data_IF_234537823319
#
_entry.id   IF_234537823319
#
_cell.length_a   1.000
_cell.length_b   1.000
_cell.length_c   1.000
_cell.angle_alpha   90.00
_cell.angle_beta   90.00
_cell.angle_gamma   90.00
#
_symmetry.space_group_name_H-M   'P 1'
#
loop_
_entity.id
_entity.type
_entity.pdbx_description
1 polymer ?
#
# COMPACT_ATOMS: atom_id res chain seq x y z
N UNK A 1 34.39 74.51 24.47
CA UNK A 1 33.27 73.77 22.82
C UNK A 1 33.44 72.07 23.29
N UNK A 2 32.54 71.92 24.13
CA UNK A 2 33.02 70.47 23.96
C UNK A 2 31.09 69.79 23.54
N UNK A 3 31.37 69.01 22.84
CA UNK A 3 30.37 68.11 22.34
C UNK A 3 30.64 66.53 22.31
N UNK A 4 29.90 66.10 23.06
CA UNK A 4 29.35 64.88 23.47
C UNK A 4 29.18 63.85 22.33
N UNK A 5 30.44 62.56 23.31
CA UNK A 5 30.21 61.80 22.56
C UNK A 5 29.37 60.40 23.36
N UNK A 6 27.92 60.39 23.84
CA UNK A 6 26.66 60.03 25.13
C UNK A 6 26.23 59.26 23.38
N UNK A 7 26.01 59.29 22.36
CA UNK A 7 25.24 58.77 21.48
C UNK A 7 25.19 57.75 20.84
N UNK A 8 26.03 56.72 20.62
CA UNK A 8 26.62 56.14 19.84
C UNK A 8 26.37 54.60 20.59
N UNK A 9 26.77 54.43 22.33
CA UNK A 9 26.54 53.25 22.68
C UNK A 9 25.41 52.50 23.00
N UNK A 10 24.22 53.18 22.74
CA UNK A 10 22.58 52.83 23.22
C UNK A 10 21.86 51.96 21.96
N UNK A 11 22.69 52.16 20.61
CA UNK A 11 21.95 51.47 19.11
C UNK A 11 22.48 49.83 19.19
N UNK A 12 24.02 49.68 19.58
CA UNK A 12 24.77 48.63 19.64
C UNK A 12 23.89 47.25 20.45
N UNK A 13 23.48 47.83 21.58
CA UNK A 13 22.80 46.64 22.93
C UNK A 13 21.36 45.61 22.02
N UNK A 14 20.46 46.72 21.01
CA UNK A 14 19.61 46.40 20.89
C UNK A 14 19.66 45.03 19.22
N UNK A 15 20.77 45.00 18.53
CA UNK A 15 21.18 44.39 17.51
C UNK A 15 21.88 42.67 18.52
N UNK A 16 22.29 42.40 19.44
CA UNK A 16 22.72 41.69 19.53
C UNK A 16 22.09 40.96 20.42
N UNK A 17 20.92 41.23 20.95
CA UNK A 17 19.43 40.75 21.60
C UNK A 17 18.62 40.01 20.62
N UNK A 18 18.89 40.58 19.54
CA UNK A 18 18.27 39.02 18.24
C UNK A 18 18.27 37.90 17.56
N UNK A 19 19.98 37.86 17.95
CA UNK A 19 20.74 36.78 17.51
C UNK A 19 20.75 35.49 18.08
N UNK A 20 20.21 35.30 19.58
CA UNK A 20 20.00 34.09 20.52
C UNK A 20 18.64 33.58 20.39
N UNK A 21 17.64 34.12 19.69
CA UNK A 21 16.58 32.86 19.44
C UNK A 21 17.01 31.96 17.83
N UNK A 22 17.73 31.11 18.40
CA UNK A 22 18.03 30.37 17.31
C UNK A 22 16.68 29.18 17.61
N UNK A 23 15.61 29.23 16.23
CA UNK A 23 14.46 28.55 16.54
C UNK A 23 15.30 26.95 16.43
N UNK A 24 14.92 26.55 17.41
CA UNK A 24 14.87 24.91 18.25
C UNK A 24 14.51 24.70 16.80
N UNK A 25 15.06 24.42 15.62
CA UNK A 25 14.47 23.24 14.69
C UNK A 25 14.60 22.14 14.76
N UNK A 26 13.34 22.02 15.42
CA UNK A 26 12.31 20.42 16.15
C UNK A 26 12.93 19.71 14.72
N UNK A 27 13.51 18.95 14.36
CA UNK A 27 13.42 17.80 13.58
C UNK A 27 12.15 16.91 13.65
N UNK A 28 11.30 17.82 13.16
CA UNK A 28 9.49 16.70 13.01
C UNK A 28 10.01 15.22 12.53
N UNK A 29 9.38 14.47 14.03
CA UNK A 29 9.68 13.25 13.75
C UNK A 29 8.57 12.63 12.85
N UNK A 30 9.34 11.62 12.14
CA UNK A 30 8.00 11.26 11.06
C UNK A 30 8.21 9.62 10.66
N UNK A 31 7.61 8.94 10.69
CA UNK A 31 6.90 7.67 10.36
C UNK A 31 6.42 7.28 9.14
N UNK A 32 6.97 6.71 8.11
CA UNK A 32 5.85 6.83 6.74
C UNK A 32 5.94 5.51 6.01
N UNK A 33 4.90 5.01 5.38
CA UNK A 33 4.68 4.00 4.76
C UNK A 33 3.99 3.79 3.35
N UNK A 34 4.87 3.05 2.54
CA UNK A 34 4.88 4.08 1.01
C UNK A 34 4.39 2.67 0.33
N UNK A 35 3.83 2.36 -0.52
CA UNK A 35 3.32 1.41 -1.67
C UNK A 35 3.88 1.97 -2.63
N UNK A 36 4.88 1.14 -3.64
CA UNK A 36 4.95 1.27 -5.18
C UNK A 36 4.47 0.30 -6.63
N UNK A 37 3.60 0.43 -7.20
CA UNK A 37 3.78 -0.50 -8.55
C UNK A 37 5.01 -0.47 -9.00
N UNK A 38 5.38 -1.38 -8.78
CA UNK A 38 7.30 -1.14 -9.75
C UNK A 38 6.57 -2.48 -10.94
N UNK A 39 5.49 -3.55 -11.31
CA UNK A 39 5.39 -3.71 -12.53
C UNK A 39 3.73 -4.19 -12.41
N UNK A 40 3.18 -4.71 -13.85
CA UNK A 40 1.82 -5.12 -13.86
C UNK A 40 0.31 -4.61 -13.06
N UNK A 41 0.43 -3.06 -13.53
CA UNK A 41 -0.62 -2.20 -13.19
C UNK A 41 -2.34 -2.81 -14.29
N UNK A 42 -1.78 -3.23 -15.39
CA UNK A 42 -2.86 -3.64 -15.60
C UNK A 42 -3.12 -5.33 -16.12
N UNK A 43 -3.95 -6.24 -15.58
CA UNK A 43 -4.16 -7.92 -15.88
C UNK A 43 -5.18 -8.39 -16.67
N UNK A 44 -4.98 -8.66 -17.40
CA UNK A 44 -5.87 -9.06 -18.28
C UNK A 44 -6.29 -10.58 -18.23
N UNK A 45 -7.58 -10.87 -17.95
CA UNK A 45 -7.99 -12.42 -18.22
C UNK A 45 -8.85 -12.54 -19.66
N UNK A 46 -8.25 -13.59 -20.22
CA UNK A 46 -9.15 -13.93 -21.67
C UNK A 46 -9.67 -15.41 -21.96
N UNK A 47 -10.51 -15.27 -21.70
CA UNK A 47 -11.62 -16.46 -21.73
C UNK A 47 -12.28 -17.06 -23.26
N UNK A 48 -11.42 -17.28 -23.96
CA UNK A 48 -10.76 -17.58 -25.32
C UNK A 48 -11.11 -19.54 -25.56
N UNK A 49 -11.34 -20.02 -24.40
CA UNK A 49 -11.54 -21.11 -24.54
C UNK A 49 -13.06 -21.91 -23.85
N UNK A 50 -13.68 -23.06 -23.89
CA UNK A 50 -14.33 -23.57 -22.87
C UNK A 50 -13.77 -24.10 -21.77
N UNK A 51 -12.72 -24.54 -21.82
CA UNK A 51 -11.51 -25.16 -20.54
C UNK A 51 -11.33 -24.12 -20.09
N UNK A 52 -11.02 -22.89 -20.54
CA UNK A 52 -11.02 -21.79 -19.42
C UNK A 52 -11.87 -21.19 -18.67
N UNK A 53 -13.34 -21.12 -19.78
CA UNK A 53 -14.38 -20.79 -18.78
C UNK A 53 -15.30 -21.67 -17.51
N UNK A 54 -14.55 -23.14 -17.76
CA UNK A 54 -14.50 -24.12 -17.00
C UNK A 54 -13.80 -23.80 -15.47
N UNK A 55 -12.42 -24.21 -15.75
CA UNK A 55 -11.37 -24.12 -14.93
C UNK A 55 -10.91 -22.57 -14.47
N UNK A 56 -11.68 -21.40 -14.73
CA UNK A 56 -11.03 -20.25 -14.61
C UNK A 56 -9.56 -20.29 -15.12
N UNK A 57 -8.95 -18.69 -14.47
CA UNK A 57 -7.57 -18.45 -15.04
C UNK A 57 -6.87 -18.10 -13.92
N UNK A 58 -6.06 -18.65 -13.42
CA UNK A 58 -4.64 -17.88 -12.72
C UNK A 58 -3.71 -16.91 -13.37
N UNK A 59 -3.18 -16.02 -12.71
CA UNK A 59 -2.27 -15.32 -13.55
C UNK A 59 -1.40 -14.89 -11.96
N UNK A 60 -0.29 -15.55 -11.70
CA UNK A 60 0.92 -15.50 -10.72
C UNK A 60 1.74 -14.67 -11.10
N UNK A 61 2.28 -13.69 -9.90
CA UNK A 61 3.00 -12.57 -9.96
C UNK A 61 2.35 -11.51 -10.82
N UNK A 62 1.08 -11.23 -11.32
CA UNK A 62 0.52 -10.34 -11.98
C UNK A 62 1.12 -8.90 -12.08
N UNK A 63 0.94 -8.30 -10.54
CA UNK A 63 1.60 -7.42 -9.73
C UNK A 63 2.28 -7.43 -8.93
N UNK A 64 3.43 -6.61 -9.62
CA UNK A 64 4.80 -6.47 -8.49
C UNK A 64 4.67 -5.03 -7.17
N UNK A 65 4.72 -5.16 -6.07
CA UNK A 65 4.65 -3.71 -5.04
C UNK A 65 6.28 -3.95 -4.90
N UNK A 66 6.44 -2.66 -4.73
CA UNK A 66 8.05 -2.14 -3.71
C UNK A 66 7.11 -1.47 -2.16
N UNK A 67 7.33 -1.93 -1.19
CA UNK A 67 7.02 -1.21 -0.09
C UNK A 67 8.24 -0.63 0.42
N UNK A 68 7.83 0.36 1.24
CA UNK A 68 9.27 1.23 1.12
C UNK A 68 8.66 1.73 3.13
N UNK A 69 9.19 1.18 4.28
CA UNK A 69 8.99 1.82 5.39
C UNK A 69 10.25 2.81 6.01
N UNK A 70 9.92 3.39 6.41
CA UNK A 70 11.22 4.43 7.21
C UNK A 70 10.04 5.79 8.46
N UNK A 71 11.17 5.71 9.41
CA UNK A 71 10.76 5.97 10.52
C UNK A 71 12.41 6.90 11.39
N UNK A 72 12.54 8.29 11.10
CA UNK A 72 13.28 8.79 11.59
C UNK A 72 13.83 8.70 13.33
N UNK A 73 12.88 8.40 14.16
CA UNK A 73 12.84 7.84 15.50
C UNK A 73 13.97 7.37 15.61
N UNK A 74 15.08 7.48 16.32
CA UNK A 74 16.56 7.28 17.44
C UNK A 74 16.30 6.09 17.65
N UNK A 75 15.00 6.19 19.14
CA UNK A 75 15.13 5.48 19.85
C UNK A 75 14.61 4.23 19.70
N UNK A 76 13.08 4.62 19.71
CA UNK A 76 11.89 3.75 20.24
C UNK A 76 10.98 3.99 18.46
N UNK A 77 11.21 2.85 17.28
CA UNK A 77 10.61 3.10 16.07
C UNK A 77 9.29 2.73 16.48
N UNK A 78 8.34 3.34 16.55
CA UNK A 78 7.00 3.34 16.68
C UNK A 78 6.60 2.31 15.67
N UNK A 79 6.79 2.55 14.46
CA UNK A 79 6.25 1.52 13.46
C UNK A 79 6.89 0.43 13.43
N UNK A 80 5.96 -0.57 14.07
CA UNK A 80 6.54 -2.26 13.79
C UNK A 80 6.10 -3.10 13.33
N UNK A 81 5.04 -2.74 12.46
CA UNK A 81 4.74 -3.68 10.67
C UNK A 81 3.26 -2.85 9.75
N UNK A 82 2.90 -3.79 9.15
CA UNK A 82 2.07 -2.84 8.81
C UNK A 82 0.68 -4.21 8.08
N UNK A 83 -0.33 -3.80 7.44
CA UNK A 83 -1.18 -4.25 6.81
C UNK A 83 -1.39 -3.87 5.44
N UNK A 84 -1.40 -4.33 4.47
CA UNK A 84 -2.06 -4.32 3.09
C UNK A 84 -3.25 -4.85 2.39
N UNK A 85 -4.61 -3.60 2.57
CA UNK A 85 -5.62 -4.27 2.24
C UNK A 85 -6.06 -4.32 0.84
N UNK A 86 -7.18 -4.45 0.46
CA UNK A 86 -7.28 -4.37 -0.98
C UNK A 86 -8.72 -4.56 -1.15
N UNK A 87 -9.45 -3.50 -2.67
CA UNK A 87 -11.02 -3.99 -2.35
C UNK A 87 -11.02 -3.06 -3.87
N UNK A 88 -12.31 -3.50 -4.39
CA UNK A 88 -13.19 -2.69 -5.20
C UNK A 88 -12.92 -1.10 -5.27
N UNK A 89 -12.27 -0.48 -6.18
CA UNK A 89 -12.45 1.12 -6.36
C UNK A 89 -13.77 1.39 -6.53
N UNK A 90 -13.56 2.76 -5.57
CA UNK A 90 -14.77 3.66 -4.97
C UNK A 90 -15.96 2.82 -4.19
N UNK A 91 -16.06 1.46 -3.62
CA UNK A 91 -16.91 0.65 -3.42
C UNK A 91 -18.02 0.29 -4.63
N UNK A 92 -17.33 0.09 -5.35
CA UNK A 92 -17.82 -1.00 -6.63
C UNK A 92 -18.20 -2.01 -6.61
N UNK A 93 -19.84 -2.54 -6.28
CA UNK A 93 -20.60 -3.64 -6.11
C UNK A 93 -20.07 -4.41 -7.07
N UNK A 94 -20.22 -4.88 -8.47
CA UNK A 94 -20.10 -5.60 -9.44
C UNK A 94 -18.53 -5.44 -10.20
N UNK A 95 -18.30 -6.18 -11.23
CA UNK A 95 -17.30 -5.83 -12.26
C UNK A 95 -18.49 -5.61 -13.56
N UNK A 96 -18.06 -4.29 -13.95
CA UNK A 96 -18.74 -3.56 -14.77
C UNK A 96 -18.43 -4.20 -16.56
N UNK A 97 -19.51 -4.69 -16.97
CA UNK A 97 -19.02 -5.26 -18.61
C UNK A 97 -20.09 -3.94 -19.20
N UNK A 98 -20.18 -4.07 -20.93
CA UNK A 98 -20.65 -2.85 -21.70
C UNK A 98 -22.56 -3.23 -21.48
N UNK A 99 -23.19 -4.65 -21.09
CA UNK A 99 -24.49 -4.89 -21.48
C UNK A 99 -24.66 -5.79 -20.42
N UNK A 100 -23.76 -6.40 -19.59
CA UNK A 100 -23.73 -7.15 -18.29
C UNK A 100 -22.97 -6.97 -16.98
N UNK A 101 -23.34 -7.46 -16.14
CA UNK A 101 -22.60 -7.38 -14.90
C UNK A 101 -22.11 -8.99 -14.15
N UNK A 102 -20.84 -8.87 -13.40
CA UNK A 102 -20.52 -10.19 -12.70
C UNK A 102 -20.33 -9.74 -11.10
N UNK A 103 -20.63 -10.52 -10.56
CA UNK A 103 -20.55 -10.90 -9.09
C UNK A 103 -18.50 -10.04 -9.05
N UNK A 104 -18.54 -9.58 -7.95
CA UNK A 104 -17.16 -9.10 -7.31
C UNK A 104 -16.19 -10.34 -6.91
N UNK A 105 -16.47 -11.13 -6.23
CA UNK A 105 -16.15 -12.43 -6.00
C UNK A 105 -15.63 -13.14 -7.32
N UNK A 106 -16.13 -12.72 -8.43
CA UNK A 106 -15.41 -13.61 -9.60
C UNK A 106 -13.77 -13.47 -9.74
N UNK A 107 -13.37 -12.50 -9.23
CA UNK A 107 -11.79 -12.38 -8.87
C UNK A 107 -11.41 -12.57 -7.71
N UNK A 108 -10.42 -13.07 -7.59
CA UNK A 108 -9.90 -13.34 -5.94
C UNK A 108 -8.24 -13.06 -6.02
N UNK A 109 -7.49 -12.31 -5.19
CA UNK A 109 -6.51 -11.33 -5.04
C UNK A 109 -5.70 -12.31 -4.18
N UNK A 110 -4.27 -12.51 -4.59
CA UNK A 110 -3.75 -12.91 -3.25
C UNK A 110 -1.98 -12.34 -3.05
N UNK A 111 -1.88 -12.46 -2.11
CA UNK A 111 -0.35 -11.51 -2.02
C UNK A 111 0.74 -12.64 -1.69
N UNK A 112 1.87 -12.73 -2.03
CA UNK A 112 2.93 -13.45 -1.65
C UNK A 112 4.21 -12.66 -1.53
N UNK A 113 5.10 -12.96 -0.62
CA UNK A 113 6.66 -12.53 -0.25
C UNK A 113 6.94 -12.86 -1.32
N UNK A 114 8.20 -11.83 -1.39
CA UNK A 114 9.42 -12.21 -2.50
C UNK A 114 10.68 -11.56 -1.68
N UNK A 115 10.59 -10.74 -0.89
CA UNK A 115 11.70 -10.54 -0.53
C UNK A 115 11.72 -9.47 0.26
N UNK A 116 12.06 -9.89 1.52
CA UNK A 116 12.68 -9.10 3.23
C UNK A 116 11.38 -9.08 3.61
N UNK A 117 10.29 -10.20 3.70
CA UNK A 117 8.94 -10.01 4.44
C UNK A 117 8.79 -12.01 4.48
N UNK A 118 9.93 -12.64 4.56
CA UNK A 118 10.10 -13.51 5.19
C UNK A 118 8.80 -14.19 6.40
N UNK A 119 8.60 -13.68 7.25
CA UNK A 119 8.14 -13.53 8.52
C UNK A 119 5.71 -12.87 8.30
N UNK A 120 5.80 -12.25 6.97
CA UNK A 120 4.67 -12.01 6.80
C UNK A 120 3.81 -13.40 6.83
N UNK A 121 2.06 -12.68 6.77
CA UNK A 121 1.69 -13.30 6.68
C UNK A 121 0.03 -13.29 5.24
N UNK A 122 1.05 -14.25 4.27
CA UNK A 122 -0.03 -13.79 3.75
C UNK A 122 -1.59 -15.15 3.88
N UNK A 123 -2.95 -14.30 3.22
CA UNK A 123 -3.99 -15.10 3.85
C UNK A 123 -4.55 -15.98 2.93
N UNK A 124 -3.70 -16.30 1.71
CA UNK A 124 -3.87 -17.06 0.59
C UNK A 124 -4.88 -16.18 -0.47
N UNK A 125 -5.83 -16.67 -1.30
CA UNK A 125 -6.99 -16.26 -2.36
C UNK A 125 -8.26 -15.38 -1.35
N UNK A 126 -8.32 -14.41 -1.68
CA UNK A 126 -9.18 -13.25 -0.68
C UNK A 126 -10.13 -13.03 -2.12
N UNK A 127 -11.59 -13.18 -2.00
CA UNK A 127 -12.38 -12.21 -2.71
C UNK A 127 -12.46 -10.93 -2.97
N UNK A 128 -11.97 -10.31 -3.96
CA UNK A 128 -12.83 -9.24 -4.38
C UNK A 128 -13.66 -8.88 -3.67
N UNK A 129 -13.98 -7.48 -3.54
CA UNK A 129 -14.87 -7.37 -2.14
C UNK A 129 -14.95 -5.48 -2.50
N UNK A 130 -15.97 -4.51 -2.23
CA UNK A 130 -16.64 -3.59 -1.73
C UNK A 130 -16.17 -2.70 -1.12
N UNK A 131 -15.49 -3.38 -0.04
CA UNK A 131 -14.80 -3.22 1.46
C UNK A 131 -13.90 -3.71 1.27
N UNK A 132 -12.78 -2.94 2.02
CA UNK A 132 -11.32 -3.11 2.82
C UNK A 132 -11.17 -4.52 3.07
N UNK A 133 -10.74 -5.09 2.78
CA UNK A 133 -9.96 -6.95 2.97
C UNK A 133 -9.08 -6.91 3.06
N UNK A 134 -8.45 -7.36 4.52
CA UNK A 134 -6.96 -7.57 4.48
C UNK A 134 -6.37 -8.81 3.82
N UNK A 135 -5.47 -8.18 2.72
CA UNK A 135 -4.62 -9.69 1.99
C UNK A 135 -3.06 -10.02 2.15
N UNK A 136 -2.68 -9.09 3.40
CA UNK A 136 -0.86 -9.26 3.75
C UNK A 136 -0.91 -8.29 5.42
N UNK A 137 -0.09 -9.26 6.49
CA UNK A 137 -0.21 -8.76 7.29
C UNK A 137 1.79 -9.06 7.55
N UNK A 138 1.98 -7.72 8.31
CA UNK A 138 3.36 -8.10 8.75
C UNK A 138 3.83 -7.39 9.86
N UNK A 139 3.97 -8.00 10.75
CA UNK A 139 4.41 -7.81 12.17
C UNK A 139 5.80 -7.77 12.77
N UNK A 140 6.38 -7.55 13.73
CA UNK A 140 7.44 -7.75 14.35
C UNK A 140 8.99 -6.97 13.14
N UNK A 141 8.44 -5.97 12.53
CA UNK A 141 9.41 -5.03 12.06
C UNK A 141 10.51 -4.78 13.04
N UNK A 142 11.55 -5.97 12.80
CA UNK A 142 12.83 -5.26 13.17
C UNK A 142 13.64 -4.33 12.43
N UNK A 143 14.32 -3.42 13.19
CA UNK A 143 15.00 -2.29 12.31
C UNK A 143 16.14 -2.30 12.84
N UNK A 144 16.97 -2.97 12.04
CA UNK A 144 18.46 -2.85 12.23
C UNK A 144 19.59 -1.65 11.43
N UNK A 145 19.50 -0.74 12.21
CA UNK A 145 20.29 0.54 11.37
C UNK A 145 19.61 0.92 10.53
N UNK A 146 18.39 1.59 10.56
CA UNK A 146 17.88 2.84 10.04
C UNK A 146 17.78 2.90 9.00
N UNK A 147 16.63 3.10 8.74
CA UNK A 147 16.10 4.71 7.95
C UNK A 147 14.88 4.40 6.75
N UNK A 148 15.42 2.76 5.66
CA UNK A 148 14.78 3.32 4.81
C UNK A 148 14.79 1.07 4.63
N UNK A 149 13.68 0.48 4.97
CA UNK A 149 13.53 -0.94 3.89
C UNK A 149 12.66 -1.04 3.03
N UNK A 150 13.33 -1.18 1.85
CA UNK A 150 12.26 -1.70 0.78
C UNK A 150 12.12 -3.03 0.59
N UNK A 151 10.44 -3.66 0.70
CA UNK A 151 10.14 -4.69 0.72
C UNK A 151 9.43 -5.34 -0.58
N UNK A 152 9.23 -6.44 -0.80
CA UNK A 152 8.77 -6.51 -2.16
C UNK A 152 7.76 -7.67 -2.31
N UNK A 153 6.81 -7.44 -2.53
CA UNK A 153 5.58 -7.97 -2.44
C UNK A 153 4.96 -9.01 -4.21
N UNK A 154 4.38 -10.10 -4.44
CA UNK A 154 4.03 -10.29 -5.43
C UNK A 154 2.30 -10.60 -5.11
N UNK A 155 1.43 -10.34 -6.47
CA UNK A 155 0.30 -9.56 -6.10
C UNK A 155 -0.35 -11.11 -6.98
N UNK A 156 -0.68 -11.72 -7.29
CA UNK A 156 -1.77 -13.13 -8.11
C UNK A 156 -3.04 -12.82 -8.11
N UNK A 157 -3.23 -13.31 -8.90
CA UNK A 157 -5.21 -12.94 -9.14
C UNK A 157 -5.52 -14.08 -9.83
N UNK A 158 -7.00 -14.65 -9.56
CA UNK A 158 -7.03 -15.56 -10.33
C UNK A 158 -9.15 -15.01 -10.46
N UNK A 159 -9.58 -15.35 -11.47
CA UNK A 159 -10.93 -15.26 -11.81
C UNK A 159 -11.72 -16.40 -12.34
N UNK A 160 -12.95 -16.35 -12.09
CA UNK A 160 -13.83 -17.27 -12.75
C UNK A 160 -13.29 -19.01 -12.41
N UNK A 161 -12.47 -18.93 -10.96
CA UNK A 161 -12.21 -20.11 -11.00
C UNK A 161 -13.23 -21.22 -10.05
N UNK A 162 -13.12 -22.56 -10.87
CA UNK A 162 -14.54 -23.38 -9.80
C UNK A 162 -14.53 -23.14 -8.25
N UNK A 163 -15.83 -23.93 -7.69
CA UNK A 163 -16.28 -23.75 -6.31
C UNK A 163 -15.32 -25.26 -5.77
N UNK A 164 -15.15 -25.91 -6.63
CA UNK A 164 -14.49 -27.64 -6.82
C UNK A 164 -13.37 -27.73 -6.24
N UNK A 165 -12.25 -26.16 -7.05
CA UNK A 165 -11.12 -25.66 -6.44
C UNK A 165 -10.69 -24.83 -6.00
N UNK A 166 -11.73 -24.62 -5.13
CA UNK A 166 -11.40 -23.40 -4.03
C UNK A 166 -12.08 -22.41 -4.35
N UNK A 167 -12.75 -21.74 -5.75
CA UNK A 167 -12.97 -20.25 -6.60
C UNK A 167 -14.54 -20.22 -5.72
N UNK A 168 -15.27 -19.28 -6.61
CA UNK A 168 -16.71 -18.76 -6.31
C UNK A 168 -17.54 -19.14 -7.35
N UNK A 169 -17.01 -20.08 -8.56
CA UNK A 169 -17.79 -20.52 -9.84
C UNK A 169 -17.27 -19.92 -10.56
N UNK A 170 -17.30 -21.25 -12.07
CA UNK A 170 -16.59 -21.17 -13.63
C UNK A 170 -17.53 -19.93 -13.82
N UNK A 171 -16.92 -19.04 -14.84
CA UNK A 171 -17.79 -18.38 -15.75
C UNK A 171 -18.37 -19.30 -17.05
N UNK A 172 -19.05 -20.62 -16.63
CA UNK A 172 -19.12 -21.55 -17.86
C UNK A 172 -21.05 -20.73 -17.73
N UNK A 173 -21.67 -20.43 -19.00
CA UNK A 173 -22.78 -20.10 -18.93
C UNK A 173 -23.57 -18.45 -18.37
N UNK A 174 -22.24 -17.93 -17.98
CA UNK A 174 -22.15 -16.41 -18.04
C UNK A 174 -22.57 -15.32 -19.77
N UNK A 175 -22.77 -14.38 -19.70
CA UNK A 175 -23.14 -13.80 -20.44
C UNK A 175 -21.71 -12.83 -20.67
N UNK A 176 -21.22 -13.36 -22.04
CA UNK A 176 -20.14 -13.06 -22.79
C UNK A 176 -20.32 -11.06 -23.15
N UNK A 177 -19.38 -10.72 -21.95
CA UNK A 177 -18.73 -9.22 -22.33
C UNK A 177 -17.17 -9.08 -22.40
N UNK A 178 -17.27 -7.68 -21.83
CA UNK A 178 -15.72 -7.35 -21.72
C UNK A 178 -16.34 -6.41 -20.23
N UNK A 179 -15.23 -7.28 -19.40
CA UNK A 179 -15.78 -6.90 -17.78
C UNK A 179 -14.53 -6.26 -17.19
N UNK A 180 -15.04 -5.20 -16.73
CA UNK A 180 -14.06 -4.29 -16.27
C UNK A 180 -13.48 -4.05 -14.61
N UNK A 181 -12.97 -3.51 -13.69
CA UNK A 181 -12.77 -3.31 -12.60
C UNK A 181 -11.25 -3.08 -12.51
N UNK A 182 -11.76 -1.94 -11.85
CA UNK A 182 -10.58 -1.42 -10.91
C UNK A 182 -10.10 -1.50 -9.18
N UNK A 183 -8.87 -2.14 -9.20
CA UNK A 183 -8.75 -2.63 -7.78
C UNK A 183 -8.28 -1.56 -6.84
N UNK A 184 -8.14 -1.29 -5.80
CA UNK A 184 -7.29 -0.27 -4.37
C UNK A 184 -6.75 -0.95 -3.73
N UNK A 185 -5.84 -0.55 -3.43
CA UNK A 185 -4.31 -1.36 -2.43
C UNK A 185 -4.16 0.19 -1.38
N UNK A 186 -4.20 -0.50 -0.20
CA UNK A 186 -4.18 0.36 1.06
C UNK A 186 -3.26 0.06 1.75
N UNK A 187 -1.97 0.37 2.39
CA UNK A 187 -1.19 -0.11 3.42
C UNK A 187 -1.54 1.19 4.55
N UNK A 188 -1.52 0.03 5.37
CA UNK A 188 -1.62 0.86 6.91
C UNK A 188 -0.98 0.58 7.67
N UNK A 189 0.22 1.14 8.39
CA UNK A 189 0.99 1.06 9.20
C UNK A 189 0.73 1.07 10.56
N UNK A 190 1.09 -0.19 10.86
CA UNK A 190 0.87 -0.76 12.33
C UNK A 190 2.18 -0.01 13.52
N UNK A 191 1.63 0.15 14.77
CA UNK A 191 2.42 0.63 15.61
C UNK A 191 2.37 1.12 16.68
N UNK A 192 2.77 1.61 18.31
CA UNK A 192 1.96 2.19 19.31
C UNK A 192 1.71 3.64 18.53
N UNK A 193 2.11 4.33 17.74
CA UNK A 193 1.94 5.76 17.30
C UNK A 193 0.87 5.64 16.40
N UNK A 194 0.59 4.93 16.30
CA UNK A 194 -0.35 4.71 14.50
C UNK A 194 -2.44 4.46 15.40
#
# INVERSE_FOLDING_TARGET
MIYSGHKIIKRISVIVLIFFVVPECYSQEWNTARISVLNGGNIPFTFNSLEKLKKGIEILSGTKFGITLGSNHIVDHDLTGFVLNFRAFNSQANLRGDFYTLPLNTIRVKAENVVGLESGNSLGYMDLASDWTPLFTYENLIWTNLTWATHQLNISYECGKPESEGGNGALLGENPDYYTVEIEFELIPTGPGF
#
